data_IF_913121759323
#
_entry.id   IF_913121759323
#
_cell.length_a   1.000
_cell.length_b   1.000
_cell.length_c   1.000
_cell.angle_alpha   90.00
_cell.angle_beta   90.00
_cell.angle_gamma   90.00
#
_symmetry.space_group_name_H-M   'P 1'
#
loop_
_entity.id
_entity.type
_entity.pdbx_description
1 polymer ?
#
# COMPACT_ATOMS: atom_id res chain seq x y z
N UNK A 1 5.26 -20.97 18.62
CA UNK A 1 4.96 -20.00 19.78
C UNK A 1 4.95 -18.51 19.07
N UNK A 2 5.03 -18.27 17.97
CA UNK A 2 5.38 -16.67 17.92
C UNK A 2 4.16 -16.04 17.36
N UNK A 3 2.44 -16.71 17.37
CA UNK A 3 1.61 -16.16 17.11
C UNK A 3 1.07 -14.89 17.92
N UNK A 4 1.60 -14.90 19.17
CA UNK A 4 1.28 -13.61 20.19
C UNK A 4 1.58 -12.92 20.24
N UNK A 5 2.69 -12.28 19.60
CA UNK A 5 3.65 -10.50 19.48
C UNK A 5 2.84 -9.76 17.98
N UNK A 6 2.22 -11.02 17.32
CA UNK A 6 1.94 -10.57 15.88
C UNK A 6 0.37 -9.72 16.26
N UNK A 7 -0.40 -10.14 16.34
CA UNK A 7 -1.64 -10.17 16.34
C UNK A 7 -1.97 -8.61 17.82
N UNK A 8 -1.08 -8.69 18.87
CA UNK A 8 -1.03 -7.20 19.86
C UNK A 8 -0.34 -6.26 19.09
N UNK A 9 0.65 -6.30 18.31
CA UNK A 9 1.17 -5.18 16.99
C UNK A 9 0.09 -4.98 16.25
N UNK A 10 -0.79 -5.96 15.63
CA UNK A 10 -1.72 -5.47 14.62
C UNK A 10 -2.83 -4.74 15.03
N UNK A 11 -3.36 -4.80 16.72
CA UNK A 11 -4.19 -4.10 17.30
C UNK A 11 -3.28 -2.78 17.62
N UNK A 12 -2.49 -2.44 17.94
CA UNK A 12 -1.78 -1.13 18.28
C UNK A 12 -1.71 -0.47 16.96
N UNK A 13 -1.32 -1.01 15.89
CA UNK A 13 -1.07 -0.44 14.63
C UNK A 13 -2.80 0.35 14.31
N UNK A 14 -3.91 -0.62 14.36
CA UNK A 14 -5.03 -0.55 14.28
C UNK A 14 -5.71 1.23 14.50
N UNK A 15 -5.32 1.00 16.17
CA UNK A 15 -6.05 2.09 16.60
C UNK A 15 -5.11 3.13 16.29
N UNK A 16 -3.82 3.24 16.16
CA UNK A 16 -2.97 4.32 16.05
C UNK A 16 -2.94 4.77 14.51
N UNK A 17 -3.26 4.03 13.51
CA UNK A 17 -3.81 4.79 12.26
C UNK A 17 -4.89 4.95 12.01
N UNK A 18 -5.54 4.69 12.61
CA UNK A 18 -7.51 5.18 12.54
C UNK A 18 -7.20 6.29 13.28
N UNK A 19 -6.75 6.81 14.22
CA UNK A 19 -6.60 8.00 15.23
C UNK A 19 -5.50 9.05 14.25
N UNK A 20 -4.70 8.68 13.50
CA UNK A 20 -3.73 9.25 13.08
C UNK A 20 -4.89 9.95 11.80
N UNK A 21 -5.48 9.51 11.07
CA UNK A 21 -6.36 9.08 10.02
C UNK A 21 -7.73 10.61 10.28
N UNK A 22 -8.20 10.03 11.31
CA UNK A 22 -9.20 11.14 12.27
C UNK A 22 -8.38 12.24 12.06
N UNK A 23 -7.66 12.52 13.25
CA UNK A 23 -6.61 13.57 13.00
C UNK A 23 -6.37 14.54 11.88
N UNK A 24 -6.12 13.49 10.78
CA UNK A 24 -5.82 14.22 9.35
C UNK A 24 -7.19 14.79 8.70
N UNK A 25 -8.20 14.41 9.08
CA UNK A 25 -9.55 14.65 8.67
C UNK A 25 -10.28 16.11 9.60
N UNK A 26 -8.99 16.36 10.50
CA UNK A 26 -9.62 17.73 11.38
C UNK A 26 -8.75 18.60 11.19
N UNK A 27 -7.70 18.55 9.61
CA UNK A 27 -6.80 19.44 9.12
C UNK A 27 -5.22 19.00 9.46
N UNK A 28 -5.08 18.29 10.00
CA UNK A 28 -3.97 17.99 11.39
C UNK A 28 -2.79 17.20 9.75
N UNK A 29 -1.74 18.50 9.05
CA UNK A 29 -0.84 17.91 8.30
C UNK A 29 0.00 17.00 8.98
N UNK A 30 0.58 17.03 10.10
CA UNK A 30 1.51 16.31 11.34
C UNK A 30 1.19 14.86 11.14
N UNK A 31 0.09 14.75 11.63
CA UNK A 31 -0.91 13.44 11.96
C UNK A 31 -0.94 12.51 10.80
N UNK A 32 -1.04 13.26 9.59
CA UNK A 32 -1.54 12.58 7.86
C UNK A 32 0.27 12.51 7.59
N UNK A 33 1.03 13.07 7.39
CA UNK A 33 2.58 12.74 7.57
C UNK A 33 2.56 11.71 8.08
N UNK A 34 2.96 11.44 9.55
CA UNK A 34 3.26 10.14 10.55
C UNK A 34 2.52 9.03 10.12
N UNK A 35 1.05 9.18 9.05
CA UNK A 35 0.18 8.17 8.97
C UNK A 35 1.08 7.60 7.63
N UNK A 36 0.88 8.53 6.68
CA UNK A 36 2.00 7.95 5.60
C UNK A 36 3.39 7.42 5.81
N UNK A 37 4.33 7.74 6.45
CA UNK A 37 5.65 7.09 6.79
C UNK A 37 5.58 5.73 7.49
N UNK A 38 4.54 5.32 8.35
CA UNK A 38 3.74 4.40 9.27
C UNK A 38 3.84 3.26 7.70
N UNK A 39 2.64 3.71 7.12
CA UNK A 39 1.83 3.06 5.97
C UNK A 39 3.15 2.78 5.14
N UNK A 40 4.22 3.41 4.70
CA UNK A 40 5.22 3.24 3.90
C UNK A 40 6.14 1.77 4.03
N UNK A 41 6.40 2.06 5.43
CA UNK A 41 7.16 0.59 5.97
C UNK A 41 6.12 -0.72 6.11
N UNK A 42 5.26 -0.42 6.08
CA UNK A 42 4.20 -1.55 6.86
C UNK A 42 4.03 -2.06 4.98
N UNK A 43 3.56 -1.57 4.10
CA UNK A 43 3.62 -1.55 2.48
C UNK A 43 4.90 -2.57 2.08
N UNK A 44 6.14 -1.69 2.03
CA UNK A 44 6.80 -2.51 1.82
C UNK A 44 7.43 -3.89 2.50
N UNK A 45 7.27 -3.51 3.60
CA UNK A 45 7.22 -5.20 4.27
C UNK A 45 5.97 -5.94 4.19
N UNK A 46 4.92 -5.58 3.53
CA UNK A 46 3.94 -6.56 2.85
C UNK A 46 4.53 -7.14 1.52
N UNK A 47 4.93 -5.75 1.11
CA UNK A 47 5.63 -6.05 -1.02
C UNK A 47 6.20 -6.82 -0.91
N UNK A 48 7.45 -6.85 -0.31
CA UNK A 48 8.27 -7.91 0.11
C UNK A 48 8.43 -9.49 0.41
N UNK A 49 7.66 -9.16 1.21
CA UNK A 49 6.78 -11.17 1.73
C UNK A 49 5.88 -11.13 0.75
N UNK A 50 5.42 -10.26 -0.20
CA UNK A 50 4.67 -11.77 -1.34
C UNK A 50 5.10 -11.41 -2.39
N UNK A 51 6.15 -11.05 -3.30
CA UNK A 51 7.21 -11.00 -4.04
C UNK A 51 8.01 -10.71 -3.80
N UNK A 52 8.64 -10.89 -3.20
CA UNK A 52 10.57 -10.72 -2.77
C UNK A 52 10.91 -9.35 -2.90
N UNK A 53 12.14 -9.59 -3.95
CA UNK A 53 12.64 -8.49 -4.13
C UNK A 53 12.20 -7.91 -5.61
N UNK A 54 11.67 -7.47 -6.06
CA UNK A 54 11.69 -6.88 -7.28
C UNK A 54 11.50 -5.35 -7.70
N UNK A 55 12.40 -4.90 -8.86
CA UNK A 55 12.88 -3.48 -9.14
C UNK A 55 11.72 -2.89 -8.72
N UNK A 56 10.47 -2.86 -8.61
CA UNK A 56 9.28 -1.64 -8.99
C UNK A 56 8.37 -1.75 -7.28
N UNK A 57 9.15 -2.16 -6.97
CA UNK A 57 8.50 -2.06 -4.75
C UNK A 57 8.37 -0.45 -4.83
N UNK A 58 9.15 -0.04 -5.15
CA UNK A 58 9.49 1.70 -4.62
C UNK A 58 8.15 2.26 -5.49
N UNK A 59 7.89 2.04 -6.69
CA UNK A 59 6.85 2.16 -7.21
C UNK A 59 5.51 2.14 -6.59
N UNK A 60 5.70 0.33 -6.64
CA UNK A 60 4.24 0.36 -6.17
C UNK A 60 4.19 0.57 -4.57
N UNK A 61 4.78 1.09 -4.08
CA UNK A 61 4.46 2.04 -3.08
C UNK A 61 4.24 3.21 -2.90
N UNK A 62 4.68 4.07 -3.57
CA UNK A 62 4.19 5.42 -4.19
C UNK A 62 2.62 5.26 -4.85
N UNK A 63 2.71 4.60 -5.80
CA UNK A 63 1.49 4.32 -6.38
C UNK A 63 0.31 4.32 -5.33
N UNK A 64 0.49 3.25 -4.76
CA UNK A 64 -0.42 2.73 -3.13
C UNK A 64 -0.31 4.04 -2.25
N UNK A 65 0.41 4.55 -1.97
CA UNK A 65 0.21 6.05 -1.12
C UNK A 65 -0.41 7.12 -1.66
N UNK A 66 -0.23 7.08 -3.22
CA UNK A 66 -1.28 7.98 -4.20
C UNK A 66 -2.84 7.35 -4.08
N UNK A 67 -2.93 6.15 -4.13
CA UNK A 67 -4.54 5.45 -3.86
C UNK A 67 -4.90 6.18 -2.45
N UNK A 68 -4.05 5.83 -1.34
CA UNK A 68 -4.39 5.94 -0.18
C UNK A 68 -4.76 7.79 0.16
N UNK A 69 -4.24 8.19 -0.26
CA UNK A 69 -4.44 9.87 -0.37
C UNK A 69 -5.54 10.12 -1.23
N UNK A 70 -6.14 9.78 -2.22
CA UNK A 70 -7.09 10.06 -3.25
C UNK A 70 -8.21 9.64 -2.18
N UNK A 71 -8.34 8.29 -2.00
CA UNK A 71 -9.44 7.56 -1.01
C UNK A 71 -9.05 7.96 0.25
N UNK A 72 -8.76 8.91 0.79
CA UNK A 72 -8.82 9.10 2.10
C UNK A 72 -10.27 10.22 2.84
N UNK A 73 -10.79 10.21 1.67
CA UNK A 73 -12.23 11.05 2.03
C UNK A 73 -13.32 9.94 2.01
N UNK A 74 -12.99 8.42 1.52
CA UNK A 74 -14.26 7.50 1.66
C UNK A 74 -13.51 6.75 2.87
N UNK A 75 -12.59 7.28 3.93
CA UNK A 75 -12.16 6.12 5.01
C UNK A 75 -13.37 6.77 5.89
N UNK A 76 -14.00 5.46 6.53
CA UNK A 76 -15.28 5.33 7.60
C UNK A 76 -14.55 5.68 8.91
N UNK A 77 -13.89 6.65 10.03
CA UNK A 77 -13.67 6.02 11.35
C UNK A 77 -14.18 4.84 12.21
N UNK A 78 -15.61 4.72 11.68
CA UNK A 78 -16.18 3.39 12.69
C UNK A 78 -15.79 2.36 11.79
N UNK A 79 -15.03 2.25 10.46
CA UNK A 79 -14.38 0.80 10.26
C UNK A 79 -12.71 0.72 10.57
N UNK A 80 -12.45 -0.81 10.53
CA UNK A 80 -11.11 -0.79 11.00
C UNK A 80 -10.21 -0.52 9.58
N UNK A 81 -9.26 0.36 10.00
CA UNK A 81 -8.05 1.44 9.04
C UNK A 81 -7.15 0.10 8.27
N UNK A 82 -7.16 -0.85 8.69
CA UNK A 82 -6.08 -1.94 8.15
C UNK A 82 -6.85 -2.62 6.58
N UNK A 83 -7.82 -3.34 7.05
CA UNK A 83 -8.61 -3.89 6.01
C UNK A 83 -8.74 -2.93 4.72
N UNK A 84 -9.46 -1.56 5.02
CA UNK A 84 -9.57 -0.69 3.91
C UNK A 84 -8.02 -0.50 3.43
N UNK A 85 -7.28 -0.24 3.85
CA UNK A 85 -5.75 -0.11 3.59
C UNK A 85 -5.60 -1.22 2.91
N UNK A 86 -5.27 -2.42 2.84
CA UNK A 86 -4.41 -3.33 2.17
C UNK A 86 -5.48 -3.73 1.03
N UNK A 87 -6.66 -3.69 1.20
CA UNK A 87 -7.40 -3.45 -0.03
C UNK A 87 -7.22 -2.70 -1.02
N UNK A 88 -6.71 -1.09 -0.96
CA UNK A 88 -6.75 -0.58 -1.62
C UNK A 88 -5.02 -0.72 -1.81
N UNK A 89 -3.95 -1.24 -0.94
CA UNK A 89 -2.68 -1.60 -1.54
C UNK A 89 -3.17 -2.83 -2.49
N UNK A 90 -3.39 -4.09 -2.11
CA UNK A 90 -3.47 -4.62 -2.93
C UNK A 90 -4.18 -4.78 -4.47
N UNK A 91 -5.30 -4.33 -4.66
CA UNK A 91 -6.09 -3.61 -5.53
C UNK A 91 -4.82 -2.92 -6.97
N UNK A 92 -4.17 -1.71 -6.10
CA UNK A 92 -3.06 -1.26 -6.78
C UNK A 92 -1.45 -1.48 -7.09
N UNK A 93 -1.42 -2.65 -6.48
CA UNK A 93 -0.32 -3.51 -6.64
C UNK A 93 -0.77 -4.75 -7.91
N UNK A 94 -1.80 -5.63 -7.63
CA UNK A 94 -2.42 -5.96 -9.40
C UNK A 94 -2.21 -5.31 -9.88
N UNK A 95 -2.52 -3.57 -10.16
CA UNK A 95 -2.69 -2.80 -11.33
C UNK A 95 -1.53 -2.93 -11.86
N UNK A 96 -0.54 -2.40 -11.11
CA UNK A 96 0.83 -2.28 -11.22
C UNK A 96 1.24 -3.07 -11.96
N UNK A 97 1.39 -4.48 -11.67
CA UNK A 97 1.62 -5.75 -12.38
C UNK A 97 1.15 -5.85 -13.25
N UNK A 98 0.01 -5.64 -13.67
CA UNK A 98 -0.62 -5.64 -14.86
C UNK A 98 -0.07 -4.78 -15.65
N UNK A 99 -0.03 -3.50 -15.21
CA UNK A 99 0.50 -3.00 -16.36
C UNK A 99 2.25 -3.15 -17.08
N UNK A 100 3.11 -3.55 -16.07
CA UNK A 100 4.57 -3.76 -16.55
C UNK A 100 4.46 -5.15 -17.40
N UNK A 101 3.64 -5.92 -17.00
CA UNK A 101 3.40 -7.35 -18.26
C UNK A 101 2.73 -6.79 -19.50
N UNK A 102 2.19 -5.47 -19.62
CA UNK A 102 1.77 -5.00 -20.62
C UNK A 102 2.85 -4.23 -21.87
N UNK A 103 3.59 -3.49 -20.86
CA UNK A 103 4.74 -2.83 -20.96
C UNK A 103 6.44 -3.69 -22.10
N UNK A 104 6.26 -5.27 -21.48
CA UNK A 104 7.24 -5.85 -21.64
C UNK A 104 6.33 -6.33 -23.11
N UNK A 105 5.28 -6.50 -23.54
CA UNK A 105 5.12 -7.10 -24.67
C UNK A 105 4.74 -6.14 -25.99
N UNK A 106 5.45 -4.93 -25.74
CA UNK A 106 5.08 -4.29 -27.69
C UNK A 106 6.73 -4.22 -28.03
N UNK A 107 7.70 -4.58 -27.60
CA UNK A 107 9.29 -5.02 -28.10
C UNK A 107 10.05 -6.51 -27.90
N UNK A 108 9.51 -6.87 -29.19
CA UNK A 108 9.88 -8.26 -29.73
C UNK A 108 8.37 -9.01 -31.10
N UNK A 109 8.29 -7.88 -31.87
CA UNK A 109 7.52 -8.27 -33.17
C UNK A 109 8.66 -7.81 -34.31
N UNK A 110 9.51 -8.52 -34.95
CA UNK A 110 10.79 -7.95 -35.92
C UNK A 110 12.02 -8.68 -35.62
N UNK A 111 11.88 -10.09 -36.04
CA UNK A 111 12.94 -10.60 -36.89
C UNK A 111 12.93 -12.09 -36.51
N UNK A 112 11.88 -12.58 -38.33
CA UNK A 112 12.15 -13.79 -38.79
C UNK A 112 12.39 -13.72 -39.97
N UNK A 113 13.45 -14.81 -40.72
CA UNK A 113 13.45 -15.25 -42.08
C UNK A 113 14.21 -13.99 -42.83
N UNK A 114 15.52 -14.77 -43.04
CA UNK A 114 16.69 -15.20 -43.88
C UNK A 114 16.41 -16.87 -44.06
#
# INVERSE_FOLDING_TARGET
MQERNQTVRWQADEKRWSALMAASHLGDKVAYAQLLSELTDALTGYLHKQFGQFELIEDCVQECLLAVHKARHTYDPKRDFRPWFFTIARHKTIDVLRQSSRHVGSVRSGFRSR
#
